data_IF_264212942205
#
_entry.id   IF_264212942205
#
_cell.length_a   1.000
_cell.length_b   1.000
_cell.length_c   1.000
_cell.angle_alpha   90.00
_cell.angle_beta   90.00
_cell.angle_gamma   90.00
#
_symmetry.space_group_name_H-M   'P 1'
#
loop_
_entity.id
_entity.type
_entity.pdbx_description
1 polymer ?
#
# COMPACT_ATOMS: atom_id res chain seq x y z
N UNK A 1 -72.41 -56.80 -43.62
CA UNK A 1 -70.97 -57.36 -43.89
C UNK A 1 -70.52 -56.61 -42.64
N UNK A 2 -70.64 -57.08 -41.37
CA UNK A 2 -69.83 -57.89 -40.75
C UNK A 2 -69.07 -57.29 -39.92
N UNK A 3 -68.82 -56.92 -38.64
CA UNK A 3 -68.14 -58.36 -37.38
C UNK A 3 -66.84 -58.01 -37.17
N UNK A 4 -66.47 -57.22 -36.08
CA UNK A 4 -66.24 -57.81 -34.69
C UNK A 4 -65.21 -58.31 -34.59
N UNK A 5 -64.47 -57.45 -33.54
CA UNK A 5 -63.89 -58.44 -32.22
C UNK A 5 -62.11 -58.55 -32.62
N UNK A 6 -61.15 -57.92 -32.00
CA UNK A 6 -60.31 -59.47 -31.47
C UNK A 6 -59.79 -58.03 -30.11
N UNK A 7 -59.97 -58.62 -28.81
CA UNK A 7 -58.74 -57.15 -27.51
C UNK A 7 -57.51 -58.50 -27.52
N UNK A 8 -56.82 -58.15 -27.30
CA UNK A 8 -56.28 -58.66 -25.73
C UNK A 8 -54.22 -59.20 -25.92
N UNK A 9 -53.78 -59.17 -25.91
CA UNK A 9 -52.69 -59.58 -24.98
C UNK A 9 -51.45 -58.72 -25.05
N UNK A 10 -50.77 -57.55 -24.55
CA UNK A 10 -49.81 -57.82 -23.37
C UNK A 10 -48.51 -57.86 -23.33
N UNK A 11 -47.97 -57.00 -22.40
CA UNK A 11 -46.54 -57.30 -22.20
C UNK A 11 -45.25 -57.26 -22.76
N UNK A 12 -44.08 -56.49 -22.85
CA UNK A 12 -43.27 -56.70 -22.41
C UNK A 12 -41.85 -55.47 -23.34
N UNK A 13 -40.73 -54.78 -22.23
CA UNK A 13 -39.65 -54.12 -22.67
C UNK A 13 -39.85 -52.66 -22.32
N UNK A 14 -38.69 -52.55 -21.39
CA UNK A 14 -38.34 -51.06 -20.64
C UNK A 14 -37.44 -50.32 -21.51
N UNK A 15 -37.44 -49.49 -20.51
CA UNK A 15 -36.02 -48.27 -21.11
C UNK A 15 -35.48 -47.80 -22.33
N UNK A 16 -35.79 -46.02 -22.30
CA UNK A 16 -34.54 -45.67 -21.94
C UNK A 16 -34.79 -43.64 -22.42
N UNK A 17 -34.89 -43.03 -21.06
CA UNK A 17 -34.71 -41.88 -21.36
C UNK A 17 -33.68 -41.05 -21.64
N UNK A 18 -33.89 -40.17 -22.60
CA UNK A 18 -33.34 -39.16 -22.57
C UNK A 18 -33.67 -38.01 -22.72
N UNK A 19 -33.55 -37.19 -21.41
CA UNK A 19 -33.39 -36.04 -20.66
C UNK A 19 -32.01 -35.37 -21.89
N UNK A 20 -32.48 -34.75 -22.58
CA UNK A 20 -31.41 -33.88 -23.25
C UNK A 20 -31.49 -32.72 -21.72
N UNK A 21 -30.98 -32.41 -21.01
CA UNK A 21 -30.56 -31.21 -20.68
C UNK A 21 -29.98 -30.59 -21.39
N UNK A 22 -29.98 -29.78 -22.08
CA UNK A 22 -29.52 -28.75 -22.34
C UNK A 22 -29.04 -28.30 -21.61
N UNK A 23 -27.71 -28.01 -20.39
CA UNK A 23 -27.56 -27.44 -19.63
C UNK A 23 -26.93 -25.82 -20.69
N UNK A 24 -27.75 -24.81 -20.82
CA UNK A 24 -27.47 -23.28 -21.17
C UNK A 24 -26.34 -23.32 -19.76
N UNK A 25 -25.39 -22.94 -20.01
CA UNK A 25 -24.33 -22.45 -18.90
C UNK A 25 -25.00 -20.91 -19.55
N UNK A 26 -25.08 -20.46 -19.03
CA UNK A 26 -25.19 -18.68 -18.72
C UNK A 26 -24.28 -18.41 -17.69
N UNK A 27 -23.12 -18.85 -18.46
CA UNK A 27 -21.86 -17.50 -18.06
C UNK A 27 -22.41 -16.50 -18.08
N UNK A 28 -22.56 -16.13 -16.63
CA UNK A 28 -23.13 -14.92 -15.88
C UNK A 28 -21.76 -13.47 -16.74
N UNK A 29 -21.83 -13.37 -17.26
CA UNK A 29 -20.89 -11.67 -17.12
C UNK A 29 -21.42 -10.88 -16.26
N UNK A 30 -21.18 -10.86 -15.36
CA UNK A 30 -21.53 -9.92 -14.05
C UNK A 30 -20.34 -9.16 -14.43
N UNK A 31 -21.01 -7.28 -14.69
CA UNK A 31 -20.10 -6.53 -14.69
C UNK A 31 -19.01 -5.95 -13.63
N UNK A 32 -18.11 -6.47 -13.65
CA UNK A 32 -16.90 -5.81 -12.91
C UNK A 32 -17.28 -5.27 -12.12
N UNK A 33 -17.35 -5.11 -10.79
CA UNK A 33 -18.08 -4.24 -9.65
C UNK A 33 -17.03 -4.68 -8.69
N UNK A 34 -16.26 -3.38 -8.58
CA UNK A 34 -15.28 -3.88 -6.97
C UNK A 34 -16.42 -3.59 -5.79
N UNK A 35 -16.23 -4.49 -4.89
CA UNK A 35 -16.88 -4.76 -4.29
C UNK A 35 -16.93 -3.40 -2.87
N UNK A 36 -17.98 -2.80 -2.42
CA UNK A 36 -18.30 -1.94 -1.45
C UNK A 36 -16.96 -1.68 -0.26
N UNK A 37 -17.08 -2.94 -0.09
CA UNK A 37 -15.56 -2.90 1.22
C UNK A 37 -14.18 -2.95 0.68
N UNK A 38 -13.77 -3.07 -0.72
CA UNK A 38 -12.22 -3.42 -1.13
C UNK A 38 -12.78 -1.95 -1.88
N UNK A 39 -13.55 -1.45 -1.91
CA UNK A 39 -13.81 0.15 -2.54
C UNK A 39 -13.16 1.29 -1.04
N UNK A 40 -13.66 1.11 -0.05
CA UNK A 40 -13.22 1.40 1.14
C UNK A 40 -11.93 1.47 1.52
N UNK A 41 -11.59 0.27 1.82
CA UNK A 41 -10.30 -0.56 2.45
C UNK A 41 -9.41 0.62 1.73
N UNK A 42 -9.31 0.86 -0.30
CA UNK A 42 -8.50 1.30 -1.22
C UNK A 42 -8.87 2.86 -1.50
N UNK A 43 -9.78 3.20 -0.51
CA UNK A 43 -9.68 5.11 -0.18
C UNK A 43 -9.07 5.25 1.07
N UNK A 44 -8.92 4.62 2.00
CA UNK A 44 -8.60 4.31 3.11
C UNK A 44 -6.52 3.92 2.72
N UNK A 45 -6.39 3.27 2.41
CA UNK A 45 -4.44 3.20 1.84
C UNK A 45 -4.15 4.48 1.18
N UNK A 46 -5.38 4.87 0.41
CA UNK A 46 -5.24 5.88 -0.33
C UNK A 46 -4.55 7.53 0.25
N UNK A 47 -5.95 7.22 1.56
CA UNK A 47 -5.45 8.23 2.49
C UNK A 47 -4.31 8.57 3.43
N UNK A 48 -3.69 6.93 3.87
CA UNK A 48 -2.54 6.95 4.46
C UNK A 48 -1.59 7.71 3.47
N UNK A 49 -1.38 6.51 2.39
CA UNK A 49 -0.08 7.16 1.36
C UNK A 49 0.04 9.10 1.43
N UNK A 50 -1.27 9.25 1.40
CA UNK A 50 -0.99 10.49 0.76
C UNK A 50 -0.63 11.29 2.78
N UNK A 51 -0.68 11.13 3.75
CA UNK A 51 -0.37 11.25 4.87
C UNK A 51 1.16 10.83 4.81
N UNK A 52 1.42 9.80 4.91
CA UNK A 52 2.72 9.74 4.76
C UNK A 52 3.66 10.70 3.54
N UNK A 53 3.34 10.75 2.77
CA UNK A 53 3.84 11.55 1.98
C UNK A 53 3.94 12.91 2.24
N UNK A 54 3.26 13.43 3.00
CA UNK A 54 3.00 14.81 4.15
C UNK A 54 4.00 14.48 4.94
N UNK A 55 4.20 13.73 5.88
CA UNK A 55 4.86 13.71 6.86
C UNK A 55 6.94 13.28 6.06
N UNK A 56 6.73 12.55 5.22
CA UNK A 56 7.98 12.34 4.95
C UNK A 56 8.66 13.48 4.01
N UNK A 57 7.52 14.41 3.61
CA UNK A 57 7.84 16.11 3.26
C UNK A 57 8.53 16.98 4.47
N UNK A 58 7.23 17.39 4.90
CA UNK A 58 7.64 17.27 6.82
C UNK A 58 9.14 17.16 7.33
N UNK A 59 9.86 16.19 7.36
CA UNK A 59 10.87 15.88 8.05
C UNK A 59 11.98 16.09 7.04
N UNK A 60 11.74 15.82 5.78
CA UNK A 60 12.79 16.66 5.02
C UNK A 60 12.75 18.33 5.17
N UNK A 61 12.42 18.54 5.33
CA UNK A 61 12.08 20.71 5.29
C UNK A 61 12.93 20.46 6.86
N UNK A 62 12.54 19.75 7.96
CA UNK A 62 13.54 19.90 9.29
C UNK A 62 14.67 19.24 8.94
N UNK A 63 15.51 18.18 8.37
CA UNK A 63 16.49 17.90 8.75
C UNK A 63 17.13 19.01 7.40
N UNK A 64 16.21 19.66 6.39
CA UNK A 64 17.38 20.73 6.25
C UNK A 64 17.62 21.77 6.73
N UNK A 65 16.88 22.25 7.57
CA UNK A 65 17.01 23.35 8.75
C UNK A 65 17.90 23.13 10.02
N UNK A 66 18.23 21.78 10.11
CA UNK A 66 19.08 21.30 11.08
C UNK A 66 20.33 21.25 10.48
N UNK A 67 20.38 20.97 9.16
CA UNK A 67 21.61 20.95 8.44
C UNK A 67 22.33 22.34 8.50
N UNK A 68 21.54 23.43 8.04
CA UNK A 68 21.78 24.53 7.89
C UNK A 68 22.20 25.26 9.24
N UNK A 69 21.47 24.93 10.72
CA UNK A 69 21.83 24.92 12.22
C UNK A 69 23.24 24.60 12.57
N UNK A 70 23.32 23.21 12.09
CA UNK A 70 24.91 22.70 12.03
C UNK A 70 26.35 23.19 11.20
N UNK A 71 25.52 23.92 10.19
CA UNK A 71 26.15 24.61 9.34
C UNK A 71 26.72 26.07 10.02
N UNK A 72 25.62 26.60 10.42
CA UNK A 72 25.95 27.38 11.52
C UNK A 72 26.93 27.51 13.09
N UNK A 73 26.37 26.67 13.56
CA UNK A 73 27.27 25.99 14.82
C UNK A 73 28.81 25.82 14.27
N UNK A 74 29.39 25.24 13.32
CA UNK A 74 30.45 25.03 12.94
C UNK A 74 31.38 26.07 12.33
N UNK A 75 30.33 27.41 11.91
CA UNK A 75 31.05 28.70 11.47
C UNK A 75 31.44 29.27 12.95
N UNK A 76 30.29 29.45 13.69
CA UNK A 76 30.41 29.91 15.03
C UNK A 76 31.36 29.54 15.74
N UNK A 77 31.72 28.09 15.94
CA UNK A 77 33.01 27.25 16.74
C UNK A 77 34.22 27.62 15.66
N UNK A 78 34.02 28.11 14.97
CA UNK A 78 35.51 28.50 14.16
C UNK A 78 36.30 30.23 14.38
N UNK A 79 34.85 31.03 14.43
CA UNK A 79 35.02 32.33 15.02
C UNK A 79 35.38 32.46 16.29
N UNK A 80 34.83 31.47 17.29
CA UNK A 80 35.13 31.84 18.68
C UNK A 80 36.52 31.32 19.04
N UNK A 81 37.02 29.94 18.35
CA UNK A 81 38.33 29.81 18.26
C UNK A 81 39.21 31.09 17.56
N UNK A 82 38.94 31.32 17.15
CA UNK A 82 39.96 32.54 16.35
C UNK A 82 39.61 33.89 17.18
N UNK A 83 38.39 34.09 17.88
CA UNK A 83 38.35 35.26 19.11
C UNK A 83 38.90 35.01 20.40
N UNK A 84 39.71 33.76 20.84
CA UNK A 84 40.30 33.29 21.63
C UNK A 84 39.48 32.73 23.16
N UNK A 85 38.18 32.30 22.42
CA UNK A 85 37.79 30.96 23.38
C UNK A 85 38.12 30.10 24.25
N UNK A 86 37.94 29.86 25.27
CA UNK A 86 38.48 29.08 26.29
C UNK A 86 38.38 27.88 25.80
N UNK A 87 39.45 26.80 25.82
CA UNK A 87 39.48 25.35 26.04
C UNK A 87 38.21 24.69 26.40
N UNK A 88 37.96 24.98 27.60
CA UNK A 88 36.34 24.29 28.07
C UNK A 88 35.16 25.11 27.20
N UNK A 89 35.20 26.20 26.42
CA UNK A 89 34.01 26.87 25.65
C UNK A 89 33.87 25.46 23.87
N UNK A 90 35.11 25.49 23.60
CA UNK A 90 35.28 25.01 22.43
C UNK A 90 35.20 23.41 22.48
N UNK A 91 34.95 22.93 23.90
CA UNK A 91 35.24 21.75 24.19
C UNK A 91 33.17 21.25 24.42
N UNK A 92 32.94 22.11 24.99
CA UNK A 92 31.44 22.08 25.14
C UNK A 92 30.81 22.37 23.48
N UNK A 93 30.97 23.37 22.80
CA UNK A 93 30.43 23.71 21.54
C UNK A 93 30.70 21.99 20.64
N UNK A 94 31.78 21.71 20.45
CA UNK A 94 32.26 20.39 20.14
C UNK A 94 31.63 19.14 20.09
N UNK A 95 30.84 19.48 21.76
CA UNK A 95 30.37 17.67 21.64
C UNK A 95 28.62 18.66 21.31
N UNK A 96 28.54 19.87 21.28
CA UNK A 96 27.14 19.78 20.70
C UNK A 96 27.00 19.72 19.38
N UNK A 97 28.03 20.32 18.66
CA UNK A 97 27.86 20.16 17.26
C UNK A 97 27.89 18.20 16.60
N UNK A 98 28.71 17.63 17.95
CA UNK A 98 28.81 15.99 17.45
C UNK A 98 27.38 15.72 17.96
N UNK A 99 26.70 15.97 19.03
CA UNK A 99 25.47 15.60 19.22
C UNK A 99 24.17 15.91 17.88
N UNK A 100 24.15 16.80 17.80
CA UNK A 100 23.30 17.31 16.52
C UNK A 100 23.90 16.76 15.33
N UNK A 101 24.88 16.50 14.71
CA UNK A 101 25.29 15.91 14.02
C UNK A 101 25.31 14.00 13.72
N UNK A 102 24.88 13.34 15.37
CA UNK A 102 24.32 12.36 15.49
C UNK A 102 22.88 12.21 15.09
N UNK A 103 22.02 13.12 15.63
CA UNK A 103 20.67 13.07 15.83
C UNK A 103 19.93 13.60 14.35
N UNK A 104 20.81 14.59 13.51
CA UNK A 104 20.93 14.55 11.47
C UNK A 104 20.98 13.15 11.40
N UNK A 105 21.76 12.15 11.63
CA UNK A 105 22.19 10.96 11.08
C UNK A 105 21.09 10.17 11.41
N UNK A 106 20.35 9.92 12.43
CA UNK A 106 19.01 9.12 13.02
C UNK A 106 17.91 9.84 12.08
N UNK A 107 17.72 11.46 11.95
CA UNK A 107 16.56 11.12 11.22
C UNK A 107 16.61 10.62 9.83
N UNK A 108 18.00 11.15 9.35
CA UNK A 108 18.08 10.85 7.94
C UNK A 108 17.85 9.17 7.63
N UNK A 109 18.12 8.39 8.68
CA UNK A 109 18.10 6.44 8.72
C UNK A 109 16.37 6.39 8.71
N UNK A 110 15.73 7.50 9.50
CA UNK A 110 14.42 7.13 9.90
C UNK A 110 13.21 7.85 8.65
N UNK A 111 13.59 8.71 7.75
CA UNK A 111 13.84 9.08 6.75
C UNK A 111 13.79 8.26 5.88
N UNK A 112 14.80 6.99 5.50
CA UNK A 112 14.97 6.52 4.52
C UNK A 112 14.05 5.00 4.52
N UNK A 113 13.67 4.64 5.98
CA UNK A 113 12.38 3.77 6.39
C UNK A 113 11.13 4.47 6.06
N UNK A 114 10.98 5.55 6.42
CA UNK A 114 9.32 5.81 5.72
C UNK A 114 8.95 5.73 4.46
N UNK A 115 10.19 6.73 3.41
CA UNK A 115 9.85 6.11 2.38
C UNK A 115 10.24 4.97 1.40
N UNK A 116 10.53 4.24 2.46
CA UNK A 116 10.53 2.95 1.81
C UNK A 116 9.35 2.20 2.03
N UNK A 117 8.89 2.26 3.21
CA UNK A 117 7.75 2.07 4.06
C UNK A 117 6.41 2.59 3.17
N UNK A 118 6.57 3.77 2.81
CA UNK A 118 5.44 4.45 2.00
C UNK A 118 5.65 4.00 0.47
N UNK A 119 6.38 3.31 -0.30
CA UNK A 119 6.88 2.53 -1.51
C UNK A 119 6.51 1.41 -1.36
N UNK A 120 6.42 0.84 -0.60
CA UNK A 120 5.90 -0.56 -0.27
C UNK A 120 4.57 -0.54 -0.10
N UNK A 121 3.68 0.73 0.53
CA UNK A 121 2.44 0.84 0.97
C UNK A 121 1.83 1.31 -0.73
N UNK A 122 2.55 1.90 -1.81
CA UNK A 122 1.99 2.40 -3.00
C UNK A 122 1.82 1.13 -3.79
N UNK A 123 3.02 0.28 -3.70
CA UNK A 123 3.21 -1.06 -4.49
C UNK A 123 1.81 -1.90 -4.23
N UNK A 124 1.49 -2.13 -2.69
CA UNK A 124 0.44 -2.72 -2.42
C UNK A 124 -1.07 -2.49 -2.80
N UNK A 125 -1.11 -0.90 -2.46
CA UNK A 125 -2.08 -0.13 -2.85
C UNK A 125 -2.99 -0.39 -4.61
N UNK A 126 -1.58 -0.65 -5.21
CA UNK A 126 -1.44 -0.46 -6.55
C UNK A 126 -1.69 -2.21 -7.16
N UNK A 127 -1.39 -2.85 -6.04
CA UNK A 127 -1.74 -4.38 -6.51
C UNK A 127 -3.41 -4.71 -5.79
N UNK A 128 -3.68 -4.31 -4.98
CA UNK A 128 -4.74 -4.21 -4.60
C UNK A 128 -5.95 -3.75 -5.53
N UNK A 129 -6.12 -2.43 -5.79
CA UNK A 129 -6.65 -1.32 -6.52
C UNK A 129 -6.66 -2.93 -8.31
N UNK A 130 -5.46 -3.44 -8.10
CA UNK A 130 -5.26 -4.40 -9.98
C UNK A 130 -6.23 -5.20 -9.46
N UNK A 131 -6.24 -6.16 -8.31
CA UNK A 131 -7.62 -7.34 -7.97
C UNK A 131 -8.89 -6.90 -7.67
N UNK A 132 -9.00 -5.77 -7.09
CA UNK A 132 -10.07 -5.34 -6.75
C UNK A 132 -10.98 -4.98 -8.27
N UNK A 133 -9.75 -4.97 -9.62
CA UNK A 133 -10.55 -4.75 -10.89
C UNK A 133 -11.10 -5.96 -11.74
N UNK A 134 -10.78 -7.28 -11.09
CA UNK A 134 -10.26 -8.48 -11.91
C UNK A 134 -11.31 -9.20 -10.98
N UNK A 135 -11.55 -9.30 -9.58
CA UNK A 135 -12.82 -9.85 -8.95
C UNK A 135 -14.06 -9.10 -9.43
#
# INVERSE_FOLDING_TARGET
MDQSLFRGMVLSGALLATLTFTATAQEQNTPNQVDPGERKELRQDRREIRRDTRETRADRREIHRDKQDLKADRRDYRRDRRDGATQAELRADRREIKADGRELRGDRRELRMDRRDRRAGVRDFRRDRRNARRS
#
